data_IF_173153691057
#
_entry.id   IF_173153691057
#
_cell.length_a   1.000
_cell.length_b   1.000
_cell.length_c   1.000
_cell.angle_alpha   90.00
_cell.angle_beta   90.00
_cell.angle_gamma   90.00
#
_symmetry.space_group_name_H-M   'P 1'
#
loop_
_entity.id
_entity.type
_entity.pdbx_description
1 polymer ?
#
# COMPACT_ATOMS: atom_id res chain seq x y z
N UNK A 1 13.05 13.38 8.90
CA UNK A 1 13.09 13.11 10.88
C UNK A 1 14.26 12.44 10.86
N UNK A 2 14.83 12.85 11.71
CA UNK A 2 16.14 12.23 12.59
C UNK A 2 15.76 11.34 14.23
N UNK A 3 15.73 10.44 13.86
CA UNK A 3 15.95 9.55 14.93
C UNK A 3 17.27 8.58 15.24
N UNK A 4 17.82 8.56 16.73
CA UNK A 4 18.85 7.55 16.76
C UNK A 4 20.05 8.06 16.25
N UNK A 5 20.23 9.44 15.34
CA UNK A 5 21.45 9.84 14.85
C UNK A 5 20.93 9.43 13.09
N UNK A 6 20.16 8.56 12.95
CA UNK A 6 19.58 8.24 11.30
C UNK A 6 18.78 9.34 10.97
N UNK A 7 18.79 9.47 9.29
CA UNK A 7 17.82 10.27 9.19
C UNK A 7 16.60 9.29 8.16
N UNK A 8 15.54 9.46 8.29
CA UNK A 8 14.39 8.77 7.98
C UNK A 8 13.41 9.48 6.81
N UNK A 9 13.29 8.57 6.26
CA UNK A 9 12.16 8.86 5.34
C UNK A 9 11.29 8.09 5.04
N UNK A 10 9.87 8.24 4.45
CA UNK A 10 8.75 7.01 4.15
C UNK A 10 9.41 5.83 4.06
N UNK A 11 8.20 4.77 4.59
CA UNK A 11 9.15 3.51 4.37
C UNK A 11 8.26 2.82 3.20
N UNK A 12 7.05 3.72 3.11
CA UNK A 12 6.56 3.51 1.12
C UNK A 12 8.04 3.32 -0.18
N UNK A 13 8.81 3.85 0.23
CA UNK A 13 10.23 3.85 -0.35
C UNK A 13 11.03 2.49 -0.71
N UNK A 14 10.42 2.03 0.37
CA UNK A 14 11.75 0.43 0.76
C UNK A 14 10.42 -0.82 1.03
N UNK A 15 9.28 -0.45 1.39
CA UNK A 15 8.63 -1.99 1.69
C UNK A 15 7.02 -1.09 1.58
N UNK A 16 6.53 -0.81 0.74
CA UNK A 16 5.01 0.08 0.38
C UNK A 16 3.84 -0.90 0.80
N UNK A 17 3.88 -2.13 1.03
CA UNK A 17 2.92 -3.04 1.60
C UNK A 17 3.87 -3.86 2.53
N UNK A 18 3.83 -4.26 3.65
CA UNK A 18 4.93 -4.44 4.69
C UNK A 18 4.27 -5.96 4.92
N UNK A 19 4.02 -6.77 4.31
CA UNK A 19 3.60 -8.31 4.42
C UNK A 19 4.93 -8.87 5.33
N UNK A 20 5.50 -8.90 5.01
CA UNK A 20 6.89 -10.02 5.56
C UNK A 20 6.53 -9.64 7.30
N UNK A 21 6.72 -8.02 7.74
CA UNK A 21 6.70 -7.44 8.97
C UNK A 21 5.25 -7.73 9.78
N UNK A 22 3.97 -7.85 9.09
CA UNK A 22 3.23 -7.96 9.61
C UNK A 22 2.76 -9.63 10.03
N UNK A 23 3.49 -10.30 8.93
CA UNK A 23 3.54 -12.04 9.27
C UNK A 23 4.55 -12.40 10.37
N UNK A 24 5.38 -11.67 10.61
CA UNK A 24 6.62 -11.90 11.71
C UNK A 24 6.12 -11.65 13.18
N UNK A 25 5.22 -10.31 13.39
CA UNK A 25 5.04 -10.11 14.16
C UNK A 25 3.27 -10.97 14.53
N UNK A 26 2.74 -11.50 13.73
CA UNK A 26 1.37 -12.13 14.00
C UNK A 26 1.58 -14.11 12.92
N UNK A 27 2.74 -14.78 13.28
CA UNK A 27 2.51 -15.77 12.40
C UNK A 27 1.51 -16.56 12.19
N UNK A 28 0.65 -16.59 13.15
CA UNK A 28 0.09 -17.40 13.03
C UNK A 28 -1.91 -16.26 12.62
N UNK A 29 -1.60 -15.43 12.36
CA UNK A 29 -2.68 -14.94 11.93
C UNK A 29 -2.77 -14.80 10.22
N UNK A 30 -3.54 -14.72 9.39
CA UNK A 30 -3.70 -14.80 8.10
C UNK A 30 -3.35 -13.07 7.83
N UNK A 31 -2.89 -12.96 6.96
CA UNK A 31 -2.26 -11.10 6.23
C UNK A 31 -3.01 -11.20 5.40
N UNK A 32 -4.17 -10.02 5.65
CA UNK A 32 -4.94 -9.29 4.36
C UNK A 32 -4.05 -8.10 3.89
N UNK A 33 -3.18 -7.75 2.61
CA UNK A 33 -2.76 -6.64 2.14
C UNK A 33 -3.62 -5.86 1.13
N UNK A 34 -3.50 -4.63 1.89
CA UNK A 34 -4.26 -3.62 1.03
C UNK A 34 -3.51 -2.84 0.16
N UNK A 35 -3.44 -2.96 -1.30
CA UNK A 35 -2.70 -2.36 -2.10
C UNK A 35 -3.07 -1.64 -2.89
N UNK A 36 -2.99 0.06 -2.39
CA UNK A 36 -3.68 1.02 -3.56
C UNK A 36 -2.77 1.13 -4.56
N UNK A 37 -1.53 0.56 -5.15
CA UNK A 37 -1.12 0.33 -6.80
C UNK A 37 -1.77 -0.36 -7.15
N UNK A 38 -2.34 -0.24 -8.94
CA UNK A 38 -2.91 -1.16 -9.52
C UNK A 38 -1.60 -2.22 -10.12
N UNK A 39 -1.90 -3.44 -10.57
CA UNK A 39 -1.29 -4.47 -10.97
C UNK A 39 -0.67 -3.68 -11.87
N UNK A 40 0.92 -4.57 -12.16
CA UNK A 40 1.91 -4.13 -13.56
C UNK A 40 1.38 -4.10 -14.38
N UNK A 41 0.39 -5.20 -14.91
CA UNK A 41 0.04 -5.34 -16.43
C UNK A 41 -0.87 -4.15 -16.67
N UNK A 42 -1.54 -3.54 -15.72
CA UNK A 42 -2.71 -2.64 -16.05
C UNK A 42 -1.84 -1.10 -16.12
N UNK A 43 -0.58 -1.18 -15.89
CA UNK A 43 -0.03 0.07 -16.29
C UNK A 43 0.76 0.69 -17.43
N UNK A 44 0.61 -0.41 -18.38
CA UNK A 44 0.95 -0.27 -19.41
C UNK A 44 -0.26 0.43 -20.79
N UNK A 45 -1.45 1.13 -20.23
CA UNK A 45 -2.61 1.19 -20.55
C UNK A 45 -2.83 2.57 -20.16
N UNK A 46 -2.32 3.65 -19.58
CA UNK A 46 -2.20 4.90 -19.06
C UNK A 46 -2.00 6.59 -19.62
N UNK A 47 -2.65 7.38 -19.81
CA UNK A 47 -2.21 8.41 -19.72
C UNK A 47 -1.29 8.73 -18.85
N UNK A 48 -0.44 9.77 -19.11
CA UNK A 48 0.79 10.70 -17.88
C UNK A 48 -0.82 11.25 -16.79
N UNK A 49 -0.36 11.00 -15.52
CA UNK A 49 -1.05 12.20 -14.69
C UNK A 49 -0.78 13.22 -14.70
N UNK A 50 -1.55 14.26 -14.35
CA UNK A 50 -1.12 16.21 -14.80
C UNK A 50 -1.09 16.31 -13.31
N UNK A 51 -0.24 15.69 -12.73
CA UNK A 51 0.27 16.08 -11.26
C UNK A 51 0.18 17.03 -10.84
N UNK A 52 1.04 18.32 -12.28
CA UNK A 52 0.77 20.14 -11.58
C UNK A 52 0.31 20.82 -12.12
N UNK A 53 -0.97 20.13 -13.11
CA UNK A 53 -2.31 20.96 -13.82
C UNK A 53 -3.20 21.35 -12.26
N UNK A 54 -3.42 20.25 -11.58
CA UNK A 54 -4.92 20.24 -10.58
C UNK A 54 -4.53 21.00 -9.26
N UNK A 55 -3.07 21.71 -8.99
CA UNK A 55 -3.08 23.03 -8.84
C UNK A 55 -3.68 24.04 -8.87
N UNK A 56 -4.38 25.03 -7.70
CA UNK A 56 -5.21 25.85 -8.57
C UNK A 56 -4.28 27.32 -8.55
N UNK A 57 -3.17 26.95 -7.95
CA UNK A 57 -2.35 28.35 -8.09
C UNK A 57 -0.77 28.36 -9.24
N UNK A 58 -0.95 27.23 -9.63
CA UNK A 58 0.16 27.18 -10.41
C UNK A 58 -0.39 26.65 -12.02
N UNK A 59 -1.32 26.11 -12.24
CA UNK A 59 -1.97 25.97 -13.49
C UNK A 59 -2.13 27.04 -14.18
N UNK A 60 -2.42 27.95 -14.43
CA UNK A 60 -2.27 29.25 -15.35
C UNK A 60 -0.64 29.85 -15.50
N UNK A 61 -0.06 29.60 -15.13
CA UNK A 61 1.20 29.86 -15.33
C UNK A 61 2.56 29.10 -15.51
N UNK A 62 2.13 27.44 -15.46
CA UNK A 62 3.44 26.70 -15.59
C UNK A 62 2.78 25.74 -16.21
N UNK A 63 1.70 25.50 -17.03
CA UNK A 63 1.42 24.09 -17.51
C UNK A 63 1.97 24.61 -19.43
N UNK A 64 3.26 25.49 -19.97
CA UNK A 64 3.54 25.92 -20.70
C UNK A 64 5.30 25.73 -20.64
N UNK A 65 5.72 25.68 -19.43
CA UNK A 65 7.22 25.32 -18.75
C UNK A 65 7.57 23.80 -19.22
N UNK A 66 8.97 23.54 -19.68
CA UNK A 66 9.40 22.49 -19.86
C UNK A 66 9.85 21.85 -18.69
N UNK A 67 9.99 22.44 -17.63
CA UNK A 67 10.30 22.16 -16.01
C UNK A 67 8.61 21.25 -15.04
N UNK A 68 8.17 22.18 -15.92
CA UNK A 68 6.50 21.49 -15.11
C UNK A 68 6.75 20.15 -16.11
N UNK A 69 6.54 20.04 -17.28
CA UNK A 69 6.31 18.79 -17.84
C UNK A 69 7.49 17.83 -17.39
N UNK A 70 8.36 17.90 -17.18
CA UNK A 70 9.50 17.01 -16.50
C UNK A 70 9.26 16.77 -15.53
N UNK A 71 8.92 17.34 -14.39
CA UNK A 71 8.46 17.14 -13.35
C UNK A 71 7.18 16.19 -13.13
N UNK A 72 6.25 16.23 -14.18
CA UNK A 72 4.81 15.35 -13.79
C UNK A 72 5.01 14.17 -14.70
N UNK A 73 6.62 14.02 -15.48
CA UNK A 73 7.33 12.81 -15.81
C UNK A 73 7.59 12.16 -15.14
N UNK A 74 9.11 12.92 -13.57
CA UNK A 74 9.48 12.56 -13.25
C UNK A 74 8.62 11.93 -11.92
N UNK A 75 7.37 12.28 -11.38
CA UNK A 75 6.32 12.34 -10.41
C UNK A 75 5.77 10.43 -10.88
N UNK A 76 4.96 10.85 -12.16
CA UNK A 76 4.67 9.54 -13.00
C UNK A 76 5.30 8.30 -12.85
N UNK A 77 6.93 8.71 -13.20
CA UNK A 77 7.85 7.44 -12.47
C UNK A 77 7.88 6.74 -11.42
N UNK A 78 7.95 8.00 -10.75
CA UNK A 78 7.65 7.73 -8.80
C UNK A 78 6.04 6.36 -8.74
N UNK A 79 5.29 7.10 -8.99
CA UNK A 79 4.48 6.30 -8.98
C UNK A 79 3.76 4.60 -9.79
N UNK A 80 4.93 4.73 -10.76
CA UNK A 80 5.16 3.57 -11.53
C UNK A 80 5.83 2.46 -10.87
N UNK A 81 7.17 3.10 -10.80
CA UNK A 81 8.13 2.45 -9.60
C UNK A 81 7.60 1.88 -8.06
N UNK A 82 7.02 2.72 -7.73
CA UNK A 82 6.21 2.26 -6.27
C UNK A 82 5.15 1.60 -6.45
N UNK A 83 4.49 1.09 -7.67
CA UNK A 83 3.41 0.09 -7.90
C UNK A 83 4.31 -1.17 -8.18
N UNK A 84 5.72 -0.93 -9.06
CA UNK A 84 5.76 -2.12 -9.35
C UNK A 84 6.63 -3.05 -8.57
N UNK A 85 7.14 -2.03 -7.61
CA UNK A 85 7.88 -3.00 -6.20
C UNK A 85 6.95 -3.22 -5.60
N UNK A 86 6.16 -2.62 -5.35
CA UNK A 86 4.38 -3.17 -4.23
C UNK A 86 4.12 -4.34 -5.20
N UNK A 87 3.95 -4.83 -6.05
CA UNK A 87 3.55 -5.73 -6.62
C UNK A 87 4.30 -6.75 -6.60
N UNK A 88 5.72 -6.90 -6.94
CA UNK A 88 7.03 -7.40 -6.80
C UNK A 88 7.05 -8.19 -5.11
N UNK A 89 6.99 -7.03 -3.93
CA UNK A 89 7.02 -7.70 -2.92
C UNK A 89 5.51 -8.11 -2.52
N UNK A 90 4.58 -8.15 -2.80
CA UNK A 90 3.06 -8.71 -3.03
C UNK A 90 3.53 -10.49 -3.01
N UNK A 91 3.90 -10.39 -4.31
CA UNK A 91 4.81 -11.65 -4.67
C UNK A 91 5.66 -12.53 -4.26
N UNK A 92 6.68 -11.86 -3.82
CA UNK A 92 7.50 -12.56 -2.74
C UNK A 92 6.60 -12.54 -1.74
N UNK A 93 6.03 -12.15 -0.52
CA UNK A 93 5.58 -12.07 0.80
C UNK A 93 4.21 -12.63 0.72
N UNK A 94 3.85 -13.73 -0.39
CA UNK A 94 2.17 -14.02 -0.36
C UNK A 94 1.60 -13.76 0.78
N UNK A 95 0.66 -12.40 0.66
CA UNK A 95 -0.33 -12.16 1.85
C UNK A 95 -1.60 -13.34 1.43
N UNK A 96 -2.10 -13.75 2.80
CA UNK A 96 -3.57 -14.86 2.27
C UNK A 96 -4.69 -13.91 1.58
N UNK A 97 -4.63 -12.90 1.28
CA UNK A 97 -5.91 -11.95 0.87
C UNK A 97 -5.18 -10.78 0.12
N UNK A 98 -5.38 -10.13 -0.76
CA UNK A 98 -4.97 -8.76 -1.51
C UNK A 98 -6.15 -8.24 -1.60
N UNK A 99 -6.63 -6.70 -1.41
CA UNK A 99 -7.52 -6.02 -1.36
C UNK A 99 -7.25 -5.13 -2.10
N UNK A 100 -7.77 -4.36 -3.71
CA UNK A 100 -7.13 -3.66 -4.51
C UNK A 100 -8.09 -2.48 -4.60
N UNK A 101 -8.16 -1.25 -3.90
CA UNK A 101 -8.77 -0.32 -4.11
C UNK A 101 -8.99 0.00 -5.36
N UNK A 102 -10.02 1.17 -6.12
CA UNK A 102 -9.74 0.91 -7.58
C UNK A 102 -9.30 3.08 -7.04
N UNK A 103 -8.51 2.91 -6.83
CA UNK A 103 -8.28 4.58 -6.10
C UNK A 103 -6.99 5.00 -7.08
N UNK A 104 -6.44 4.21 -8.42
CA UNK A 104 -4.98 4.36 -9.37
C UNK A 104 -5.57 5.39 -10.37
N UNK A 105 -6.64 6.07 -10.23
CA UNK A 105 -6.90 7.79 -11.07
C UNK A 105 -6.30 8.56 -10.20
N UNK A 106 -5.95 8.44 -8.89
CA UNK A 106 -6.08 9.72 -7.70
C UNK A 106 -3.87 9.73 -7.77
N UNK A 107 -3.68 10.81 -8.49
CA UNK A 107 -1.92 10.81 -8.64
C UNK A 107 -1.67 11.27 -6.73
N UNK A 108 0.19 11.20 -6.43
CA UNK A 108 -0.06 10.71 -5.15
C UNK A 108 -0.23 12.84 -4.65
N UNK A 109 -0.33 13.97 -5.50
CA UNK A 109 -0.74 14.94 -4.76
C UNK A 109 -2.19 15.42 -5.20
N UNK A 110 -2.98 14.28 -5.80
CA UNK A 110 -4.42 15.18 -6.22
C UNK A 110 -4.79 15.20 -4.50
N UNK A 111 -5.77 16.87 -5.03
CA UNK A 111 -6.65 17.14 -4.10
C UNK A 111 -7.83 15.53 -4.31
N UNK A 112 -8.59 14.95 -2.96
CA UNK A 112 -9.70 13.77 -3.16
C UNK A 112 -10.63 14.44 -2.18
N UNK A 113 -12.46 13.98 -2.14
CA UNK A 113 -12.96 14.09 -1.58
C UNK A 113 -12.94 12.89 -0.55
N UNK A 114 -12.56 12.80 0.83
CA UNK A 114 -12.74 11.81 1.01
C UNK A 114 -13.78 10.36 1.23
N UNK A 115 -14.55 11.01 1.22
CA UNK A 115 -15.83 10.02 1.65
C UNK A 115 -16.28 9.52 0.01
N UNK A 116 -15.74 9.78 -0.95
CA UNK A 116 -15.99 8.97 -2.36
C UNK A 116 -14.41 8.05 -2.48
N UNK A 117 -13.61 8.52 -1.78
CA UNK A 117 -12.38 7.93 -1.82
C UNK A 117 -12.11 6.55 -0.93
N UNK A 118 -12.89 6.71 0.30
CA UNK A 118 -13.46 6.10 1.32
C UNK A 118 -14.46 4.64 0.73
N UNK A 119 -15.10 5.01 0.23
CA UNK A 119 -16.49 4.39 -0.71
C UNK A 119 -15.88 3.48 -1.89
N UNK A 120 -14.57 3.78 -2.00
CA UNK A 120 -13.64 2.71 -3.32
C UNK A 120 -13.18 1.84 -2.55
N UNK A 121 -12.64 2.25 -1.57
CA UNK A 121 -12.18 0.98 -0.24
C UNK A 121 -13.35 0.02 0.12
N UNK A 122 -14.16 0.70 0.73
CA UNK A 122 -15.45 -0.03 0.92
C UNK A 122 -15.64 -1.33 0.15
N UNK A 123 -16.01 -0.29 -1.14
CA UNK A 123 -16.64 -1.45 -2.30
C UNK A 123 -15.37 -2.70 -2.52
N UNK A 124 -14.45 -2.05 -2.47
CA UNK A 124 -13.58 -3.18 -3.03
C UNK A 124 -13.18 -4.26 -1.36
N UNK A 125 -13.60 -3.83 -0.38
CA UNK A 125 -13.76 -4.76 0.95
C UNK A 125 -14.73 -5.72 0.75
N UNK A 126 -15.74 -4.76 0.25
CA UNK A 126 -17.09 -5.87 0.17
C UNK A 126 -17.28 -6.82 -1.10
N UNK A 127 -16.50 -6.46 -2.13
CA UNK A 127 -16.07 -7.57 -3.45
C UNK A 127 -15.11 -8.71 -2.55
N UNK A 128 -14.24 -8.40 -1.48
CA UNK A 128 -13.05 -9.30 -1.38
C UNK A 128 -13.64 -10.15 -0.35
N UNK A 129 -14.93 -9.54 0.34
CA UNK A 129 -15.43 -10.27 1.31
C UNK A 129 -15.83 -11.92 1.69
N UNK A 130 -16.27 -12.33 0.54
CA UNK A 130 -16.39 -14.27 0.75
C UNK A 130 -14.91 -14.48 0.74
N UNK A 131 -13.44 -14.36 0.32
CA UNK A 131 -12.45 -14.48 0.20
C UNK A 131 -11.75 -14.05 1.64
N UNK A 132 -12.38 -13.48 2.48
CA UNK A 132 -12.21 -13.01 4.31
C UNK A 132 -12.72 -13.57 5.08
N UNK A 133 -14.13 -13.87 4.60
CA UNK A 133 -15.38 -14.77 6.00
C UNK A 133 -14.15 -16.25 5.57
N UNK A 134 -13.43 -16.74 4.47
CA UNK A 134 -12.80 -18.23 4.36
C UNK A 134 -11.92 -18.56 5.24
N UNK A 135 -11.07 -17.24 5.42
CA UNK A 135 -10.14 -16.99 6.44
C UNK A 135 -10.37 -17.54 7.78
N UNK A 136 -11.90 -17.33 8.18
CA UNK A 136 -12.13 -17.22 9.47
C UNK A 136 -12.98 -18.89 9.71
N UNK A 137 -12.91 -19.86 8.50
CA UNK A 137 -13.79 -21.35 8.47
C UNK A 137 -12.60 -22.16 8.33
N UNK A 138 -11.34 -21.75 8.27
CA UNK A 138 -10.80 -22.68 8.38
C UNK A 138 -10.62 -23.65 10.20
N UNK A 139 -10.43 -24.69 10.30
CA UNK A 139 -10.27 -25.31 11.64
C UNK A 139 -9.28 -24.66 12.57
N UNK A 140 -8.53 -24.19 12.43
CA UNK A 140 -7.17 -23.21 12.52
C UNK A 140 -7.87 -22.07 13.38
N UNK A 141 -8.69 -21.39 13.61
CA UNK A 141 -9.26 -20.27 14.28
C UNK A 141 -9.36 -21.07 15.27
N UNK A 142 -10.17 -22.02 15.80
CA UNK A 142 -10.07 -23.11 17.28
C UNK A 142 -8.47 -22.88 17.83
N UNK A 143 -7.32 -23.63 17.03
CA UNK A 143 -6.37 -23.74 17.13
C UNK A 143 -5.25 -22.08 17.54
N UNK A 144 -5.79 -21.46 17.33
CA UNK A 144 -5.00 -19.98 17.11
C UNK A 144 -5.56 -19.34 18.47
N UNK A 145 -6.94 -19.72 19.02
CA UNK A 145 -7.35 -19.16 20.00
C UNK A 145 -7.38 -19.74 21.07
N UNK A 146 -6.89 -21.17 21.12
CA UNK A 146 -6.63 -21.66 22.00
C UNK A 146 -4.83 -21.51 22.56
N UNK A 147 -3.75 -21.39 21.13
CA UNK A 147 -2.56 -21.46 21.35
C UNK A 147 -2.25 -19.95 21.36
N UNK A 148 -3.28 -18.85 21.64
CA UNK A 148 -3.05 -17.39 22.17
C UNK A 148 -2.76 -17.41 23.86
N UNK A 149 -3.46 -18.15 24.05
CA UNK A 149 -3.20 -18.37 26.06
C UNK A 149 -1.96 -19.45 25.94
N UNK A 150 -1.27 -20.05 25.27
CA UNK A 150 -0.36 -21.31 25.77
C UNK A 150 0.88 -20.22 25.09
N UNK A 151 1.32 -19.32 24.54
CA UNK A 151 2.39 -18.58 24.15
C UNK A 151 2.89 -18.22 25.13
N UNK A 152 4.30 -18.47 26.76
CA UNK A 152 4.91 -18.09 27.71
C UNK A 152 5.65 -16.82 26.51
N UNK A 153 5.83 -15.69 27.33
CA UNK A 153 6.59 -14.77 26.60
C UNK A 153 7.87 -15.04 26.19
N UNK A 154 8.37 -14.55 25.24
CA UNK A 154 9.74 -14.35 24.95
C UNK A 154 10.27 -12.90 25.31
N UNK A 155 10.20 -12.79 26.47
CA UNK A 155 11.13 -11.60 27.21
C UNK A 155 12.52 -13.22 27.19
N UNK A 156 13.51 -11.42 26.33
CA UNK A 156 14.84 -11.24 26.23
C UNK A 156 15.64 -11.63 25.32
N UNK A 157 16.10 -10.80 24.47
CA UNK A 157 17.85 -10.86 24.21
C UNK A 157 17.44 -9.62 23.38
N UNK A 158 17.96 -7.89 23.74
CA UNK A 158 19.18 -7.12 23.29
C UNK A 158 19.34 -6.77 24.28
N UNK A 159 20.53 -6.67 24.92
CA UNK A 159 20.86 -5.75 25.76
C UNK A 159 22.14 -4.97 25.15
N UNK A 160 22.29 -4.05 25.75
CA UNK A 160 23.89 -2.96 25.54
C UNK A 160 23.74 -2.76 24.15
#
# INVERSE_FOLDING_TARGET
>A
MKRNGRSLVDGSVLDPVPVALARSMAPHLPVVAVSLSPYVDSWVRRPTPRVLGSLPFLGKYLDRSRWAQAMNIFLGSLDISGALISDLRLQQDRPDVIVRPQVHQIGLLDPVEIRDVATLGEKATNEALPQLRQLESLPDAMTRRLRRWFSPGETSRYGT
#
